data_IF_986578245785
#
_entry.id   IF_986578245785
#
_cell.length_a   1.000
_cell.length_b   1.000
_cell.length_c   1.000
_cell.angle_alpha   90.00
_cell.angle_beta   90.00
_cell.angle_gamma   90.00
#
_symmetry.space_group_name_H-M   'P 1'
#
loop_
_entity.id
_entity.type
_entity.pdbx_description
1 polymer ?
#
# COMPACT_ATOMS: atom_id res chain seq x y z
N UNK A 1 -4.74 19.34 2.19
CA UNK A 1 -5.19 18.24 2.98
C UNK A 1 -4.25 16.68 2.16
N UNK A 2 -5.12 16.08 0.90
CA UNK A 2 -4.87 15.13 -0.19
C UNK A 2 -3.33 15.12 -0.14
N UNK A 3 -2.47 16.04 0.14
CA UNK A 3 -1.36 16.01 -0.70
C UNK A 3 -0.21 15.79 1.05
N UNK A 4 -1.06 16.05 2.18
CA UNK A 4 -0.21 15.46 3.14
C UNK A 4 -0.45 13.89 3.58
N UNK A 5 -1.79 13.81 3.13
CA UNK A 5 -2.11 12.20 3.17
C UNK A 5 -1.31 11.22 2.28
N UNK A 6 -1.24 11.82 0.93
CA UNK A 6 -0.40 11.38 -0.08
C UNK A 6 1.28 11.18 0.56
N UNK A 7 1.60 12.15 0.87
CA UNK A 7 3.02 12.14 1.55
C UNK A 7 3.06 10.96 2.75
N UNK A 8 2.07 10.68 3.66
CA UNK A 8 2.11 9.62 4.88
C UNK A 8 2.09 8.40 4.20
N UNK A 9 1.40 8.56 2.95
CA UNK A 9 0.90 6.75 2.53
C UNK A 9 2.09 6.36 1.62
N UNK A 10 2.40 7.48 1.29
CA UNK A 10 3.43 7.13 0.46
C UNK A 10 5.04 6.50 1.04
N UNK A 11 5.17 7.17 2.12
CA UNK A 11 6.13 6.72 3.01
C UNK A 11 6.29 5.03 3.56
N UNK A 12 5.29 4.67 3.70
CA UNK A 12 4.91 3.47 4.39
C UNK A 12 5.31 2.18 2.91
N UNK A 13 5.05 2.89 1.83
CA UNK A 13 5.15 1.77 0.83
C UNK A 13 6.72 1.96 0.05
N UNK A 14 7.28 2.67 0.84
CA UNK A 14 9.05 3.09 0.99
C UNK A 14 9.27 2.48 1.96
N UNK A 15 9.19 2.04 3.07
CA UNK A 15 9.31 1.84 4.27
C UNK A 15 9.46 0.05 3.85
N UNK A 16 8.43 -0.08 3.03
CA UNK A 16 7.98 -1.75 2.75
C UNK A 16 9.35 -2.30 2.10
N UNK A 17 10.00 -1.48 1.00
CA UNK A 17 11.01 -1.57 0.02
C UNK A 17 12.02 -1.90 0.62
N UNK A 18 12.29 -0.87 1.73
CA UNK A 18 13.38 -0.80 2.10
C UNK A 18 13.83 -2.33 3.34
N UNK A 19 12.61 -2.78 3.86
CA UNK A 19 12.78 -3.97 4.54
C UNK A 19 13.07 -4.94 3.16
N UNK A 20 12.49 -5.09 2.43
CA UNK A 20 12.76 -6.04 1.43
C UNK A 20 14.09 -6.10 0.52
N UNK A 21 14.68 -4.49 0.48
CA UNK A 21 15.91 -4.60 0.33
C UNK A 21 17.23 -4.93 1.39
N UNK A 22 16.63 -4.70 2.83
CA UNK A 22 17.33 -6.13 4.01
C UNK A 22 17.03 -7.35 3.92
N UNK A 23 16.42 -7.85 2.97
CA UNK A 23 15.73 -9.33 2.99
C UNK A 23 16.82 -9.67 2.10
N UNK A 24 16.74 -8.72 0.57
CA UNK A 24 17.59 -8.84 -0.15
C UNK A 24 19.26 -9.28 0.10
N UNK A 25 19.60 -8.44 0.64
CA UNK A 25 20.79 -8.65 1.09
C UNK A 25 21.42 -9.96 2.05
N UNK A 26 20.36 -9.64 2.94
CA UNK A 26 21.16 -11.25 3.43
C UNK A 26 20.72 -12.60 2.77
N UNK A 27 19.63 -12.49 1.86
CA UNK A 27 19.19 -13.56 0.53
C UNK A 27 20.77 -13.65 -0.17
N UNK A 28 21.57 -12.79 -0.51
CA UNK A 28 22.36 -12.59 -1.74
C UNK A 28 21.90 -11.77 -2.79
N UNK A 29 20.68 -11.50 -2.90
CA UNK A 29 20.19 -10.85 -3.81
C UNK A 29 20.52 -9.29 -4.50
N UNK A 30 19.87 -8.80 -5.34
CA UNK A 30 20.56 -7.35 -6.03
C UNK A 30 18.80 -7.07 -5.84
N UNK A 31 18.55 -5.72 -4.98
CA UNK A 31 17.50 -5.23 -5.09
C UNK A 31 17.37 -3.36 -5.72
N UNK A 32 16.95 -3.06 -6.84
CA UNK A 32 16.86 -2.07 -7.15
C UNK A 32 15.28 -1.16 -6.81
N UNK A 33 15.70 -0.40 -6.42
CA UNK A 33 14.33 0.04 -5.81
C UNK A 33 13.46 1.53 -7.06
N UNK A 34 12.91 1.53 -7.29
CA UNK A 34 12.19 2.78 -8.47
C UNK A 34 11.03 2.64 -8.11
N UNK A 35 11.19 3.99 -9.48
CA UNK A 35 9.72 5.06 -9.47
C UNK A 35 9.67 5.18 -10.48
N UNK A 36 8.82 6.28 -11.30
CA UNK A 36 8.56 6.64 -12.80
C UNK A 36 7.61 5.53 -13.75
N UNK A 37 6.82 4.49 -13.06
CA UNK A 37 6.23 3.79 -14.12
C UNK A 37 4.91 4.52 -14.45
N UNK A 38 4.14 4.32 -15.39
CA UNK A 38 2.84 4.86 -15.43
C UNK A 38 1.87 4.01 -14.46
N UNK A 39 1.45 4.25 -14.24
CA UNK A 39 0.26 3.81 -13.01
C UNK A 39 -0.71 3.25 -13.93
N UNK A 40 -1.11 4.08 -14.76
CA UNK A 40 -2.60 3.89 -15.23
C UNK A 40 -2.08 2.97 -16.72
N UNK A 41 -0.95 2.21 -17.22
CA UNK A 41 -0.44 1.13 -18.22
C UNK A 41 -0.38 0.35 -16.91
N UNK A 42 0.87 0.09 -15.77
CA UNK A 42 0.69 -0.65 -14.78
C UNK A 42 -0.87 -1.43 -14.35
N UNK A 43 -1.28 -0.17 -14.05
CA UNK A 43 -2.78 -1.01 -13.18
C UNK A 43 -3.78 -1.53 -14.52
N UNK A 44 -4.12 -1.17 -15.61
CA UNK A 44 -4.35 -1.63 -16.92
C UNK A 44 -5.60 -1.04 -17.78
N UNK A 45 -5.36 0.13 -17.13
CA UNK A 45 -6.14 1.76 -17.70
C UNK A 45 -6.53 2.00 -19.31
N UNK A 46 -5.09 0.88 -19.95
CA UNK A 46 -4.51 1.69 -21.22
C UNK A 46 -4.71 0.23 -22.29
N UNK A 47 -5.20 0.41 -23.46
CA UNK A 47 -5.13 -0.51 -24.32
C UNK A 47 -3.46 -1.35 -24.61
N UNK A 48 -2.62 -0.73 -24.26
CA UNK A 48 -1.34 -1.18 -24.19
C UNK A 48 -0.92 -2.65 -23.79
N UNK A 49 -1.88 -3.11 -22.20
CA UNK A 49 -1.13 -4.37 -22.38
C UNK A 49 -2.86 -4.27 -21.16
N UNK A 50 -2.63 -5.77 -20.50
CA UNK A 50 -3.87 -6.27 -19.82
C UNK A 50 -3.33 -5.81 -17.90
N UNK A 51 -1.86 -4.84 -17.98
CA UNK A 51 -2.02 -4.05 -16.68
C UNK A 51 -2.46 -5.73 -15.01
N UNK A 52 -1.94 -4.95 -14.03
CA UNK A 52 -2.33 -6.09 -13.26
C UNK A 52 -4.23 -5.97 -12.85
N UNK A 53 -5.17 -5.46 -13.95
CA UNK A 53 -6.50 -5.78 -13.77
C UNK A 53 -6.93 -5.18 -12.76
N UNK A 54 -6.82 -3.68 -12.38
CA UNK A 54 -7.55 -2.53 -11.70
C UNK A 54 -9.15 -2.71 -12.24
N UNK A 55 -10.30 -2.10 -11.22
CA UNK A 55 -10.92 -1.68 -11.65
C UNK A 55 -11.07 0.20 -11.53
N UNK A 56 -12.08 0.64 -12.42
CA UNK A 56 -11.63 2.07 -12.99
C UNK A 56 -12.86 2.63 -12.30
N UNK A 57 -13.22 4.40 -11.90
CA UNK A 57 -13.95 4.77 -11.84
C UNK A 57 -13.45 6.14 -12.66
N UNK A 58 -14.49 7.14 -13.24
CA UNK A 58 -13.92 8.37 -13.74
C UNK A 58 -14.70 9.15 -12.80
N UNK A 59 -13.37 10.23 -12.16
CA UNK A 59 -14.02 11.98 -12.12
C UNK A 59 -15.51 12.23 -12.90
N UNK A 60 -15.63 13.41 -12.40
CA UNK A 60 -16.37 14.19 -13.32
C UNK A 60 -15.78 14.92 -14.55
N UNK A 61 -14.12 15.21 -14.07
CA UNK A 61 -13.21 15.80 -14.86
C UNK A 61 -12.65 14.52 -16.11
N UNK A 62 -13.15 13.54 -16.28
CA UNK A 62 -13.23 11.98 -16.84
C UNK A 62 -11.70 11.35 -16.71
N UNK A 63 -11.07 12.31 -15.57
CA UNK A 63 -9.46 11.20 -15.29
C UNK A 63 -9.97 10.24 -14.41
N UNK A 64 -9.06 8.88 -14.95
CA UNK A 64 -9.30 7.62 -14.27
C UNK A 64 -9.03 7.39 -13.15
N UNK A 65 -9.67 6.67 -12.49
CA UNK A 65 -8.94 6.30 -10.77
C UNK A 65 -8.87 4.81 -10.72
N UNK A 66 -8.02 3.72 -10.17
CA UNK A 66 -8.33 3.22 -9.22
C UNK A 66 -9.00 2.73 -8.09
N UNK A 67 -10.02 2.14 -8.37
CA UNK A 67 -11.17 1.75 -6.81
C UNK A 67 -10.63 0.22 -6.66
N UNK A 68 -10.47 -0.92 -7.25
CA UNK A 68 -10.46 -2.14 -6.97
C UNK A 68 -9.01 -2.64 -7.96
N UNK A 69 -8.31 -3.51 -7.25
CA UNK A 69 -7.76 -4.62 -7.68
C UNK A 69 -7.96 -6.02 -7.28
N UNK A 70 -8.94 -6.29 -8.44
CA UNK A 70 -9.52 -8.05 -8.34
C UNK A 70 -9.76 -8.02 -7.07
N UNK A 71 -9.61 -9.04 -6.30
CA UNK A 71 -10.22 -9.65 -4.85
C UNK A 71 -8.86 -8.94 -3.73
N UNK A 72 -7.98 -8.48 -4.21
CA UNK A 72 -6.48 -8.14 -3.75
C UNK A 72 -6.48 -6.76 -2.36
N UNK A 73 -7.27 -5.79 -3.03
CA UNK A 73 -7.39 -4.53 -2.96
C UNK A 73 -8.53 -3.93 -2.84
N UNK A 74 -9.22 -3.17 -2.40
CA UNK A 74 -10.43 -2.13 -2.63
C UNK A 74 -10.54 -0.73 -1.90
N UNK A 75 -10.59 -0.33 -2.34
CA UNK A 75 -10.72 1.68 -2.10
C UNK A 75 -12.60 1.47 -0.80
N UNK A 76 -12.14 2.50 -0.15
CA UNK A 76 -13.40 2.84 0.58
C UNK A 76 -14.28 3.84 0.14
N UNK A 77 -14.65 3.49 -0.98
CA UNK A 77 -15.43 4.80 -1.80
C UNK A 77 -16.08 3.62 -2.46
N UNK A 78 -17.27 4.29 -3.47
CA UNK A 78 -17.96 3.60 -4.10
C UNK A 78 -17.12 3.25 -5.60
N UNK A 79 -17.38 2.25 -6.10
CA UNK A 79 -18.63 0.99 -6.05
C UNK A 79 -18.53 -0.15 -4.76
N UNK A 80 -17.53 -0.39 -4.54
CA UNK A 80 -16.88 -1.25 -3.41
C UNK A 80 -17.74 -0.90 -1.88
N UNK A 81 -18.17 -0.13 -1.87
CA UNK A 81 -19.27 0.70 -0.92
C UNK A 81 -20.64 1.60 -1.41
N UNK A 82 -21.60 1.59 -1.22
CA UNK A 82 -22.64 2.40 -1.51
C UNK A 82 -22.86 3.23 -1.54
N UNK A 83 -22.31 4.17 -0.28
CA UNK A 83 -21.88 5.80 0.19
C UNK A 83 -20.97 5.61 0.70
N UNK A 84 -20.15 6.93 0.65
CA UNK A 84 -18.88 7.07 1.51
C UNK A 84 -19.44 7.14 3.08
N UNK A 85 -20.82 7.32 3.39
CA UNK A 85 -21.18 6.96 4.82
C UNK A 85 -20.94 5.47 4.77
N UNK A 86 -21.54 4.41 4.17
CA UNK A 86 -20.88 3.44 4.75
C UNK A 86 -19.21 2.63 4.53
N UNK A 87 -19.04 3.43 3.55
CA UNK A 87 -17.31 3.20 4.00
C UNK A 87 -16.60 4.21 4.79
N UNK A 88 -16.87 5.03 5.00
CA UNK A 88 -16.35 5.34 6.62
C UNK A 88 -17.13 4.51 8.07
N UNK A 89 -18.79 4.00 7.72
CA UNK A 89 -18.57 3.32 8.95
C UNK A 89 -18.35 1.71 8.71
N UNK A 90 -17.67 1.20 7.79
CA UNK A 90 -16.62 0.25 7.73
C UNK A 90 -15.07 0.74 8.48
N UNK A 91 -14.97 1.64 7.81
CA UNK A 91 -13.06 2.04 8.15
C UNK A 91 -13.58 1.84 9.95
N UNK A 92 -14.58 2.40 10.58
CA UNK A 92 -14.75 2.70 11.81
C UNK A 92 -14.96 1.17 12.38
N UNK A 93 -15.87 0.24 11.97
CA UNK A 93 -16.01 -1.02 12.25
C UNK A 93 -14.79 -2.00 12.21
N UNK A 94 -13.84 -1.67 11.43
CA UNK A 94 -12.23 -2.08 11.29
C UNK A 94 -11.46 -1.86 12.58
N UNK A 95 -11.63 -0.91 12.90
CA UNK A 95 -11.13 -0.37 14.45
C UNK A 95 -11.72 -0.71 15.59
N UNK A 96 -12.89 -0.56 15.80
CA UNK A 96 -13.69 -0.23 16.44
C UNK A 96 -14.88 -1.28 16.89
N UNK A 97 -15.44 -2.72 15.55
CA UNK A 97 -16.36 -3.29 15.40
C UNK A 97 -16.26 -4.32 16.69
N UNK A 98 -16.74 -5.57 16.31
CA UNK A 98 -16.55 -6.71 17.62
C UNK A 98 -15.47 -7.35 17.04
N UNK A 99 -14.89 -7.30 15.71
CA UNK A 99 -13.44 -7.65 15.26
C UNK A 99 -12.45 -6.83 15.39
N UNK A 100 -12.58 -5.45 15.51
CA UNK A 100 -11.58 -4.38 15.21
C UNK A 100 -10.29 -4.02 16.49
N UNK A 101 -9.32 -3.96 16.16
CA UNK A 101 -8.36 -4.06 16.17
C UNK A 101 -8.01 -2.81 17.66
N UNK A 102 -9.00 -1.80 18.12
CA UNK A 102 -9.41 -1.19 19.01
C UNK A 102 -9.87 -1.52 20.43
N UNK A 103 -10.70 -3.11 20.20
CA UNK A 103 -11.50 -3.15 21.78
C UNK A 103 -10.93 -4.50 21.81
N UNK A 104 -10.74 -4.71 23.40
CA UNK A 104 -10.13 -5.93 24.36
C UNK A 104 -10.63 -6.92 23.88
N UNK A 105 -11.69 -7.56 23.33
CA UNK A 105 -12.05 -8.58 22.51
C UNK A 105 -11.37 -8.97 21.20
N UNK A 106 -10.09 -8.21 20.82
CA UNK A 106 -9.27 -8.37 19.66
C UNK A 106 -8.77 -9.73 19.99
N UNK A 107 -8.67 -11.10 19.47
CA UNK A 107 -7.73 -12.44 19.67
C UNK A 107 -6.70 -12.19 18.49
N UNK A 108 -6.67 -11.62 17.15
CA UNK A 108 -5.63 -11.69 16.52
C UNK A 108 -4.30 -11.25 16.70
N UNK A 109 -3.15 -11.17 15.66
CA UNK A 109 -1.90 -10.58 16.41
C UNK A 109 -1.76 -9.22 16.12
N UNK A 110 -0.94 -8.94 16.75
CA UNK A 110 -0.90 -7.30 17.01
C UNK A 110 0.89 -6.94 17.28
N UNK A 111 1.27 -6.39 16.54
CA UNK A 111 2.61 -5.89 16.98
C UNK A 111 3.06 -5.64 18.51
N UNK A 112 2.25 -5.01 19.04
CA UNK A 112 2.58 -4.89 20.47
C UNK A 112 2.47 -6.14 21.27
N UNK A 113 3.07 -6.24 22.15
CA UNK A 113 3.16 -7.55 23.05
C UNK A 113 2.26 -7.57 23.99
N UNK A 114 2.20 -6.26 24.83
CA UNK A 114 0.90 -5.42 26.06
C UNK A 114 -0.05 -4.67 25.27
N UNK A 115 -0.35 -5.13 24.04
CA UNK A 115 -1.38 -4.47 23.29
C UNK A 115 -3.02 -4.04 23.91
N UNK A 116 -3.38 -4.78 24.41
CA UNK A 116 -4.71 -4.75 25.07
C UNK A 116 -4.00 -3.90 26.27
N UNK A 117 -3.45 -4.27 26.90
CA UNK A 117 -3.32 -2.61 27.79
C UNK A 117 -3.36 -1.14 27.54
N UNK A 118 -3.06 -1.11 25.94
CA UNK A 118 -2.82 -0.01 25.38
C UNK A 118 -3.90 0.64 24.66
N UNK A 119 -5.11 -0.40 24.70
CA UNK A 119 -5.76 0.11 23.70
C UNK A 119 -7.93 0.41 24.18
N UNK A 120 -7.85 0.27 25.68
CA UNK A 120 -8.75 0.03 26.53
C UNK A 120 -8.98 1.85 26.92
N UNK A 121 -7.99 2.48 26.59
CA UNK A 121 -7.61 3.65 26.85
C UNK A 121 -8.17 4.91 25.51
N UNK A 122 -7.93 4.15 24.20
CA UNK A 122 -8.00 5.44 23.23
C UNK A 122 -9.87 5.83 23.34
N UNK A 123 -9.86 7.01 23.08
CA UNK A 123 -10.94 7.68 22.54
C UNK A 123 -12.26 6.82 21.41
N UNK A 124 -13.23 6.91 21.68
CA UNK A 124 -13.90 6.12 20.31
C UNK A 124 -14.50 7.70 19.57
N UNK A 125 -14.77 7.98 18.26
CA UNK A 125 -14.93 9.31 17.78
C UNK A 125 -16.30 9.71 17.84
N UNK A 126 -16.59 10.80 18.56
CA UNK A 126 -17.81 11.15 18.32
C UNK A 126 -18.54 10.93 17.50
N UNK A 127 -20.18 10.53 17.66
CA UNK A 127 -21.13 10.72 16.72
C UNK A 127 -21.31 11.98 15.73
N UNK A 128 -20.76 13.46 16.04
CA UNK A 128 -20.42 14.69 15.49
C UNK A 128 -19.23 14.68 15.00
N UNK A 129 -17.84 14.13 14.93
CA UNK A 129 -17.09 13.74 14.25
C UNK A 129 -16.82 13.03 13.51
N UNK A 130 -17.74 12.16 13.67
CA UNK A 130 -18.45 10.65 12.45
C UNK A 130 -18.90 11.39 11.93
N UNK A 131 -20.28 12.08 11.66
CA UNK A 131 -21.15 12.82 10.80
C UNK A 131 -20.22 13.73 10.25
N UNK A 132 -19.27 14.45 10.51
CA UNK A 132 -18.51 15.64 9.82
C UNK A 132 -17.57 14.93 8.48
N UNK A 133 -17.18 14.12 9.18
CA UNK A 133 -16.34 12.90 8.30
C UNK A 133 -17.08 12.28 7.27
N UNK A 134 -18.48 12.17 7.39
CA UNK A 134 -18.96 11.55 6.06
C UNK A 134 -19.40 12.64 5.23
N UNK A 135 -19.85 14.04 5.93
CA UNK A 135 -20.27 14.98 4.88
C UNK A 135 -19.17 15.25 4.30
N UNK A 136 -18.29 15.68 4.84
CA UNK A 136 -16.87 15.94 4.12
C UNK A 136 -16.15 14.79 2.83
N UNK A 137 -16.41 13.51 2.98
CA UNK A 137 -16.27 12.69 2.46
C UNK A 137 -17.54 12.89 0.99
N UNK A 138 -18.42 12.82 1.40
CA UNK A 138 -19.67 12.87 0.49
C UNK A 138 -19.63 14.08 -0.49
N UNK A 139 -19.29 15.09 0.17
CA UNK A 139 -18.82 17.06 -0.30
C UNK A 139 -17.77 16.47 -1.26
N UNK A 140 -16.30 15.78 -1.28
CA UNK A 140 -15.62 15.54 -2.41
C UNK A 140 -16.55 14.34 -3.33
N UNK A 141 -16.82 13.35 -3.17
CA UNK A 141 -17.81 12.38 -4.12
C UNK A 141 -18.44 13.07 -4.95
N UNK A 142 -19.56 13.92 -4.42
CA UNK A 142 -20.50 14.83 -5.20
C UNK A 142 -19.85 15.72 -6.08
N UNK A 143 -19.21 16.67 -5.43
CA UNK A 143 -18.21 17.71 -6.18
C UNK A 143 -17.31 17.13 -7.59
N UNK A 144 -16.67 16.13 -7.42
CA UNK A 144 -15.52 15.47 -7.83
C UNK A 144 -16.07 14.64 -8.78
N UNK A 145 -17.12 13.53 -8.24
CA UNK A 145 -17.34 12.36 -8.84
C UNK A 145 -16.48 11.32 -8.74
N UNK A 146 -15.52 11.46 -7.71
CA UNK A 146 -14.59 10.09 -7.31
C UNK A 146 -13.97 10.33 -6.09
N UNK A 147 -13.16 9.28 -5.58
CA UNK A 147 -12.78 10.12 -4.06
C UNK A 147 -11.15 9.07 -4.33
N UNK A 148 -10.19 10.05 -3.67
CA UNK A 148 -10.13 11.28 -3.25
C UNK A 148 -10.52 12.33 -4.54
N UNK A 149 -10.36 13.29 -4.53
CA UNK A 149 -10.28 14.59 -5.20
C UNK A 149 -9.11 14.60 -6.37
N UNK A 150 -8.24 14.35 -5.59
CA UNK A 150 -7.19 14.81 -6.94
C UNK A 150 -6.25 13.66 -6.92
N UNK A 151 -6.51 12.81 -5.79
CA UNK A 151 -5.12 11.57 -5.89
C UNK A 151 -5.89 9.67 -6.46
N UNK A 152 -5.30 9.04 -6.68
CA UNK A 152 -5.82 8.07 -7.30
C UNK A 152 -5.91 6.89 -5.41
N UNK A 153 -7.32 6.66 -5.68
CA UNK A 153 -8.12 5.82 -4.55
C UNK A 153 -6.66 4.85 -3.83
N UNK A 154 -6.16 3.80 -5.53
CA UNK A 154 -5.38 2.97 -5.43
C UNK A 154 -3.84 3.25 -5.90
N UNK A 155 -2.61 3.62 -5.05
CA UNK A 155 -1.25 4.31 -5.70
C UNK A 155 -0.32 2.85 -5.77
N UNK A 156 0.80 3.50 -6.66
CA UNK A 156 1.71 2.42 -6.83
C UNK A 156 2.64 3.23 -6.95
N UNK A 157 3.44 3.91 -5.63
CA UNK A 157 4.22 4.74 -5.65
C UNK A 157 5.46 4.48 -6.05
N UNK A 158 6.15 3.09 -5.89
CA UNK A 158 7.33 2.69 -5.83
C UNK A 158 7.63 0.85 -5.86
N UNK A 159 8.18 0.46 -7.17
CA UNK A 159 8.27 -0.56 -7.22
C UNK A 159 9.66 -1.17 -7.06
N UNK A 160 10.64 -2.29 -6.89
CA UNK A 160 11.52 -2.74 -6.69
C UNK A 160 11.84 -4.37 -7.64
N UNK A 161 12.71 -3.71 -8.44
CA UNK A 161 13.40 -5.53 -9.14
C UNK A 161 14.49 -6.23 -8.22
N UNK A 162 14.02 -7.22 -8.46
CA UNK A 162 14.97 -8.37 -7.35
C UNK A 162 15.56 -9.44 -8.44
N UNK A 163 16.68 -9.12 -8.26
CA UNK A 163 17.58 -9.98 -9.25
C UNK A 163 18.71 -10.55 -8.64
N UNK A 164 19.71 -11.79 -9.59
CA UNK A 164 20.63 -12.19 -9.60
C UNK A 164 21.34 -11.10 -10.11
N UNK A 165 22.19 -10.99 -8.93
CA UNK A 165 23.62 -9.95 -9.39
C UNK A 165 25.31 -10.81 -10.57
N UNK A 166 25.31 -10.34 -11.06
CA UNK A 166 26.59 -10.66 -12.07
C UNK A 166 27.76 -10.63 -11.33
N UNK A 167 28.37 -11.96 -10.73
CA UNK A 167 29.15 -11.95 -9.87
C UNK A 167 30.61 -11.39 -11.14
N UNK A 168 30.72 -11.97 -11.70
CA UNK A 168 31.56 -11.65 -12.88
C UNK A 168 31.82 -10.21 -13.27
N UNK A 169 31.02 -9.64 -13.31
CA UNK A 169 30.82 -7.90 -13.57
C UNK A 169 31.42 -7.57 -12.45
N UNK A 170 31.10 -7.83 -11.26
CA UNK A 170 31.36 -7.44 -10.18
C UNK A 170 33.01 -7.38 -9.83
N UNK A 171 33.39 -8.30 -9.78
CA UNK A 171 34.96 -9.40 -10.06
C UNK A 171 35.85 -8.52 -10.61
N UNK A 172 35.31 -7.82 -11.71
CA UNK A 172 35.95 -7.42 -12.65
C UNK A 172 36.46 -5.88 -12.45
N UNK A 173 35.17 -4.99 -12.31
CA UNK A 173 34.86 -3.80 -11.92
C UNK A 173 34.57 -2.98 -11.02
N UNK A 174 34.79 -3.99 -9.63
CA UNK A 174 34.40 -3.22 -8.39
C UNK A 174 35.63 -4.01 -7.49
N UNK A 175 35.65 -2.97 -6.36
CA UNK A 175 36.49 -3.90 -4.94
C UNK A 175 35.97 -5.13 -4.54
N UNK A 176 36.77 -6.08 -4.08
CA UNK A 176 36.51 -7.31 -3.88
C UNK A 176 34.98 -7.26 -2.54
N UNK A 177 34.53 -6.01 -1.95
CA UNK A 177 34.38 -5.41 -0.75
C UNK A 177 32.65 -5.31 -1.32
N UNK A 178 32.43 -4.61 -2.26
CA UNK A 178 31.68 -4.03 -3.05
C UNK A 178 30.04 -5.51 -2.62
N UNK A 179 30.56 -6.70 -2.77
CA UNK A 179 29.62 -8.07 -2.43
C UNK A 179 29.91 -8.52 -1.13
N UNK A 180 28.83 -8.81 -0.28
CA UNK A 180 28.88 -9.57 0.72
C UNK A 180 28.96 -10.96 0.31
N UNK A 181 29.52 -11.85 1.43
CA UNK A 181 29.22 -13.15 0.96
C UNK A 181 28.30 -14.13 0.52
N UNK A 182 27.16 -13.57 1.37
CA UNK A 182 25.85 -13.88 0.68
C UNK A 182 25.70 -13.71 -0.79
N UNK A 183 26.10 -12.88 -1.43
CA UNK A 183 25.65 -12.95 -2.58
C UNK A 183 27.04 -14.16 -3.70
N UNK A 184 27.88 -14.27 -3.03
CA UNK A 184 28.98 -15.24 -3.69
C UNK A 184 28.36 -16.65 -3.30
N UNK A 185 27.10 -17.01 -2.16
CA UNK A 185 27.15 -18.04 -1.78
C UNK A 185 25.39 -18.56 -2.09
N UNK A 186 24.92 -16.91 -2.68
CA UNK A 186 23.56 -17.56 -3.07
C UNK A 186 22.72 -18.73 -3.51
N UNK A 187 23.80 -19.40 -4.96
CA UNK A 187 23.27 -20.20 -5.53
C UNK A 187 23.38 -21.46 -4.45
N UNK A 188 24.55 -21.25 -3.66
CA UNK A 188 24.81 -23.03 -2.36
C UNK A 188 24.05 -22.66 -1.41
N UNK A 189 23.02 -21.44 -1.24
CA UNK A 189 22.80 -21.49 0.33
C UNK A 189 20.71 -21.71 -0.31
N UNK A 190 20.79 -21.02 -1.27
CA UNK A 190 19.21 -21.01 -1.74
C UNK A 190 18.74 -22.26 -2.77
N UNK A 191 19.72 -22.79 -3.24
CA UNK A 191 19.60 -23.37 -4.67
C UNK A 191 19.89 -24.79 -5.13
N UNK A 192 21.01 -25.09 -3.70
CA UNK A 192 21.63 -26.68 -3.70
C UNK A 192 20.56 -27.51 -2.48
N UNK A 193 20.24 -28.50 -2.67
CA UNK A 193 19.37 -29.74 -2.13
C UNK A 193 20.39 -29.85 -0.65
#
# INVERSE_FOLDING_TARGET
FENFIFNLVVSMAHYKIQNLSLACEVMGLGCWAHTGFAPFVLLGETPLCRGLGATFVRGKDGIPNPVALKNHLESYCPPNYKSMDEAVDAIIADRWGENGIFVSGYTGSTPIKKWKNKVDNIPKYSELILQVAKDYCNYILDEYGRFPAFIDSLLVPVGATVHHVDLDYYKTYYPPDALTEHFHNHMKIWHED
#
